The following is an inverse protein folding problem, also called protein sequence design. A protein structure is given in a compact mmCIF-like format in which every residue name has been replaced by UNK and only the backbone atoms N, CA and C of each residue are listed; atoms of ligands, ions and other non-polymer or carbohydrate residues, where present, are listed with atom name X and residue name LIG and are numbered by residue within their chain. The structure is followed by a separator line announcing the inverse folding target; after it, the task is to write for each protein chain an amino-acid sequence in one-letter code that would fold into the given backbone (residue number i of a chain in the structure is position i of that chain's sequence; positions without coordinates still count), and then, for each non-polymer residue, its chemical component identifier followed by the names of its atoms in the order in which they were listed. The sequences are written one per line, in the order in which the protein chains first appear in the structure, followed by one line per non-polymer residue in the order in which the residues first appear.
data_IF_964730584881
#
_entry.id   IF_964730584881
#
_cell.length_a   1.000
_cell.length_b   1.000
_cell.length_c   1.000
_cell.angle_alpha   90.00
_cell.angle_beta   90.00
_cell.angle_gamma   90.00
#
_symmetry.space_group_name_H-M   'P 1'
#
loop_
_entity.id
_entity.type
_entity.pdbx_description
1 polymer ?
#
# COMPACT_ATOMS: atom_id res chain seq x y z
N UNK A 1 15.36 8.99 -11.22
CA UNK A 1 14.23 9.23 -12.50
C UNK A 1 13.00 10.40 -12.35
N UNK A 2 12.52 10.86 -13.14
CA UNK A 2 11.76 11.61 -12.73
C UNK A 2 10.35 11.59 -13.98
N UNK A 3 9.20 12.23 -13.91
CA UNK A 3 8.30 11.88 -14.41
C UNK A 3 8.57 13.04 -15.82
N UNK A 4 8.43 12.89 -16.98
CA UNK A 4 8.58 13.45 -18.01
C UNK A 4 7.50 15.01 -18.64
N UNK A 5 6.21 14.12 -17.76
CA UNK A 5 5.14 15.51 -18.25
C UNK A 5 4.82 16.19 -16.48
N UNK A 6 4.49 15.65 -15.66
CA UNK A 6 4.39 16.10 -14.21
C UNK A 6 5.48 16.82 -13.68
N UNK A 7 6.74 16.98 -13.87
CA UNK A 7 8.00 17.88 -13.48
C UNK A 7 7.59 19.02 -13.91
N UNK A 8 7.44 18.93 -15.47
CA UNK A 8 6.68 20.38 -15.56
C UNK A 8 5.80 21.28 -15.47
N UNK A 9 4.62 20.81 -14.60
CA UNK A 9 3.68 20.99 -14.08
C UNK A 9 3.36 21.37 -12.24
N UNK A 10 4.86 21.42 -11.80
CA UNK A 10 4.80 21.35 -10.38
C UNK A 10 5.97 22.50 -10.10
N UNK A 11 5.48 23.20 -9.22
CA UNK A 11 6.19 24.54 -8.89
C UNK A 11 7.50 24.26 -7.75
N UNK A 12 6.84 22.96 -7.48
CA UNK A 12 8.13 22.55 -6.34
C UNK A 12 8.85 21.84 -7.06
N UNK A 13 10.44 21.13 -6.60
CA UNK A 13 10.86 20.30 -6.92
C UNK A 13 10.76 18.93 -7.03
N UNK A 14 10.76 17.96 -7.73
CA UNK A 14 10.44 17.01 -8.61
C UNK A 14 11.43 15.64 -7.65
N UNK A 15 10.50 14.94 -6.57
CA UNK A 15 11.01 13.96 -5.84
C UNK A 15 11.57 12.93 -6.92
N UNK A 16 12.64 12.45 -7.05
CA UNK A 16 13.62 11.34 -8.39
C UNK A 16 13.74 10.08 -7.49
N UNK A 17 13.29 8.94 -7.95
CA UNK A 17 13.85 7.74 -7.75
C UNK A 17 14.22 7.23 -8.65
N UNK A 18 14.79 5.97 -8.01
CA UNK A 18 16.31 4.96 -8.96
C UNK A 18 15.18 3.25 -9.29
N UNK A 19 15.30 3.07 -10.28
CA UNK A 19 14.69 1.66 -10.64
C UNK A 19 15.49 0.66 -11.73
N UNK A 20 15.85 -0.23 -10.67
CA UNK A 20 16.19 -1.37 -11.42
C UNK A 20 15.64 -2.65 -11.75
N UNK A 21 15.37 -2.57 -13.08
CA UNK A 21 14.30 -4.11 -13.37
C UNK A 21 14.58 -4.62 -15.19
N UNK A 22 14.67 -5.79 -14.50
CA UNK A 22 14.82 -6.36 -16.00
C UNK A 22 16.54 -6.94 -16.36
N UNK A 23 16.69 -7.83 -16.97
CA UNK A 23 17.86 -8.64 -17.75
C UNK A 23 18.30 -9.32 -16.57
N UNK A 24 19.37 -9.35 -15.85
CA UNK A 24 20.00 -10.05 -14.50
C UNK A 24 19.71 -9.75 -13.17
N UNK A 25 18.25 -8.63 -13.24
CA UNK A 25 18.25 -8.16 -11.72
C UNK A 25 16.35 -8.78 -11.70
N UNK A 26 15.74 -8.52 -10.54
CA UNK A 26 14.47 -8.88 -10.59
C UNK A 26 13.76 -8.15 -11.74
N UNK A 27 13.11 -9.43 -12.38
CA UNK A 27 11.58 -8.88 -13.58
C UNK A 27 10.46 -8.00 -12.99
N UNK A 28 10.25 -8.02 -11.86
CA UNK A 28 9.03 -7.30 -11.48
C UNK A 28 8.96 -6.68 -9.98
N UNK A 29 8.15 -5.67 -10.00
CA UNK A 29 8.08 -4.80 -8.86
C UNK A 29 7.02 -4.75 -8.11
N UNK A 30 6.29 -5.03 -6.89
CA UNK A 30 5.20 -4.91 -6.52
C UNK A 30 5.53 -3.45 -5.90
N UNK A 31 4.74 -2.75 -6.22
CA UNK A 31 4.11 -0.89 -5.70
C UNK A 31 3.35 -0.98 -4.34
N UNK A 32 3.82 -0.86 -3.12
CA UNK A 32 3.09 -0.61 -1.88
C UNK A 32 3.05 1.51 -2.11
N UNK A 33 1.55 1.52 -1.19
CA UNK A 33 1.84 2.27 -0.54
C UNK A 33 -0.04 3.38 -0.91
N UNK A 34 0.24 4.77 -0.48
CA UNK A 34 -1.67 5.18 -0.29
C UNK A 34 -1.56 5.55 -1.70
N UNK A 35 -3.46 5.55 -2.21
CA UNK A 35 -3.65 6.50 -3.47
C UNK A 35 -2.82 7.57 -3.74
N UNK A 36 -2.47 8.25 -3.13
CA UNK A 36 -2.41 10.26 -3.13
C UNK A 36 -0.40 9.87 -2.69
N UNK A 37 0.24 8.26 -2.71
CA UNK A 37 1.41 8.09 -2.51
C UNK A 37 2.44 8.33 -4.16
N UNK A 38 1.60 8.38 -4.92
CA UNK A 38 1.99 8.71 -6.41
C UNK A 38 2.49 7.17 -7.18
N UNK A 39 2.19 6.53 -6.56
CA UNK A 39 2.27 4.92 -7.44
C UNK A 39 2.24 5.00 -8.75
N UNK A 40 1.09 5.29 -9.35
CA UNK A 40 0.64 5.25 -10.62
C UNK A 40 1.54 6.72 -11.49
N UNK A 41 2.11 7.63 -10.81
CA UNK A 41 2.68 8.34 -11.54
C UNK A 41 4.34 8.22 -11.44
N UNK A 42 4.79 7.00 -10.46
CA UNK A 42 6.23 6.19 -10.56
C UNK A 42 6.26 5.75 -11.94
N UNK A 43 4.74 4.66 -11.94
CA UNK A 43 4.54 3.57 -13.30
C UNK A 43 4.68 4.33 -14.44
N UNK A 44 3.89 5.54 -14.68
CA UNK A 44 3.58 6.49 -15.52
C UNK A 44 4.84 6.94 -16.27
N UNK A 45 5.93 7.19 -15.35
CA UNK A 45 6.98 7.89 -15.14
C UNK A 45 8.00 6.94 -15.68
N UNK A 46 8.30 5.59 -15.49
CA UNK A 46 8.96 4.67 -15.84
C UNK A 46 8.21 4.23 -17.54
N UNK A 47 6.90 4.12 -17.80
CA UNK A 47 6.72 3.68 -19.03
C UNK A 47 7.02 4.61 -20.05
N UNK A 48 7.36 6.36 -19.90
CA UNK A 48 7.19 7.48 -20.71
C UNK A 48 8.32 7.51 -21.06
N UNK A 49 9.38 7.35 -19.67
CA UNK A 49 11.25 7.13 -20.08
C UNK A 49 11.39 5.87 -21.04
N UNK A 50 10.94 4.93 -20.68
CA UNK A 50 10.96 3.97 -21.92
C UNK A 50 10.70 4.19 -23.03
N UNK A 51 9.46 4.93 -23.60
CA UNK A 51 8.88 5.20 -24.63
C UNK A 51 9.95 6.21 -25.48
N UNK A 52 10.85 7.21 -24.45
CA UNK A 52 11.65 8.27 -24.88
C UNK A 52 12.85 8.08 -24.99
N UNK A 53 13.14 6.70 -24.47
CA UNK A 53 14.30 5.88 -25.36
C UNK A 53 14.60 5.40 -26.52
N UNK A 54 13.54 4.61 -26.61
CA UNK A 54 13.38 3.93 -27.56
C UNK A 54 13.13 4.81 -28.88
N UNK A 55 12.63 5.95 -28.96
CA UNK A 55 12.39 6.70 -29.60
C UNK A 55 13.21 7.49 -30.01
N UNK A 56 14.47 7.53 -29.53
CA UNK A 56 15.94 8.05 -29.20
C UNK A 56 15.89 9.45 -28.95
N UNK A 57 15.06 10.04 -28.46
CA UNK A 57 14.73 11.43 -27.42
C UNK A 57 15.44 11.31 -26.19
N UNK A 58 16.01 12.36 -25.78
CA UNK A 58 16.06 12.72 -24.16
C UNK A 58 15.33 12.27 -23.25
N UNK A 59 15.95 11.79 -22.11
CA UNK A 59 14.97 11.21 -20.97
C UNK A 59 15.14 12.16 -19.95
N UNK A 60 13.97 12.00 -18.77
CA UNK A 60 13.76 12.97 -17.95
C UNK A 60 14.92 12.16 -16.63
N UNK A 61 15.47 11.14 -17.46
CA UNK A 61 16.96 10.57 -16.37
C UNK A 61 17.90 9.78 -17.52
N UNK A 62 18.68 9.24 -16.27
CA UNK A 62 19.88 8.86 -17.15
C UNK A 62 19.34 7.29 -17.19
N UNK A 63 19.03 6.68 -18.09
CA UNK A 63 18.66 5.29 -18.53
C UNK A 63 18.85 4.18 -19.00
N UNK A 64 19.33 3.26 -18.76
CA UNK A 64 20.25 1.57 -19.04
C UNK A 64 18.39 0.70 -19.54
N UNK A 65 18.36 0.56 -20.76
CA UNK A 65 17.08 -0.17 -21.02
C UNK A 65 17.49 -1.78 -22.07
N UNK A 66 16.83 -2.56 -21.95
CA UNK A 66 16.32 -3.42 -22.83
C UNK A 66 15.68 -2.88 -23.70
N UNK A 67 15.78 -3.53 -25.49
CA UNK A 67 14.64 -3.46 -26.36
C UNK A 67 13.04 -4.06 -26.07
N UNK A 68 12.66 -3.30 -25.53
CA UNK A 68 11.10 -4.00 -25.45
C UNK A 68 9.87 -3.69 -26.68
N UNK A 69 9.43 -4.71 -26.96
CA UNK A 69 9.31 -5.46 -28.74
C UNK A 69 7.19 -4.59 -28.13
N UNK A 70 7.12 -4.80 -26.70
CA UNK A 70 5.62 -4.59 -26.49
C UNK A 70 5.68 -3.53 -24.95
N UNK A 71 4.67 -2.65 -25.31
CA UNK A 71 4.31 -2.22 -23.67
C UNK A 71 2.91 -2.58 -23.85
N UNK A 72 2.40 -3.28 -22.62
CA UNK A 72 1.00 -3.71 -22.26
C UNK A 72 0.80 -3.03 -20.91
N UNK A 73 -0.64 -2.06 -21.04
CA UNK A 73 -0.77 -1.74 -19.35
C UNK A 73 -2.26 -1.91 -19.18
N UNK A 74 -2.10 -2.06 -17.84
CA UNK A 74 -3.77 -2.15 -17.59
C UNK A 74 -3.57 -0.93 -16.10
N UNK A 75 -3.72 0.52 -16.66
CA UNK A 75 -3.85 1.59 -15.78
C UNK A 75 -5.30 2.05 -15.57
N UNK A 76 -5.59 1.98 -14.36
CA UNK A 76 -6.50 2.68 -13.68
C UNK A 76 -6.95 3.88 -14.75
N UNK A 77 -8.04 3.69 -15.04
CA UNK A 77 -8.41 5.14 -16.47
C UNK A 77 -9.97 5.22 -15.98
N UNK A 78 -10.75 6.18 -16.30
CA UNK A 78 -11.91 6.67 -16.86
C UNK A 78 -12.74 5.05 -17.26
N UNK A 79 -14.09 4.95 -16.55
CA UNK A 79 -14.95 3.68 -17.14
C UNK A 79 -15.04 3.82 -18.70
N UNK A 80 -13.98 3.33 -19.30
CA UNK A 80 -14.32 2.84 -21.09
C UNK A 80 -16.13 2.27 -20.20
N UNK A 81 -17.49 2.87 -20.74
CA UNK A 81 -18.36 2.31 -20.78
C UNK A 81 -18.29 1.43 -22.23
N UNK A 82 -17.74 0.02 -21.96
CA UNK A 82 -17.67 -0.66 -23.03
C UNK A 82 -19.61 -1.69 -23.10
N UNK A 83 -20.17 -0.69 -23.96
CA UNK A 83 -21.66 -1.30 -23.74
C UNK A 83 -22.13 -2.93 -23.67
N UNK A 84 -22.19 -3.19 -22.27
CA UNK A 84 -22.54 -5.04 -22.22
C UNK A 84 -21.44 -5.48 -21.71
N UNK A 85 -20.47 -4.82 -21.01
CA UNK A 85 -19.32 -5.95 -20.41
C UNK A 85 -19.35 -5.30 -18.86
N UNK A 86 -19.53 -6.30 -17.76
CA UNK A 86 -18.69 -5.66 -16.33
C UNK A 86 -17.46 -5.43 -16.67
N UNK A 87 -17.12 -3.90 -15.57
CA UNK A 87 -15.38 -3.84 -15.70
C UNK A 87 -14.57 -4.91 -14.80
N UNK A 88 -15.05 -5.68 -14.25
CA UNK A 88 -14.63 -7.16 -13.87
C UNK A 88 -14.47 -7.65 -15.24
N UNK A 89 -15.21 -8.02 -16.02
CA UNK A 89 -14.76 -8.89 -17.39
C UNK A 89 -14.26 -7.93 -18.26
N UNK A 90 -14.05 -6.46 -18.42
CA UNK A 90 -12.91 -6.22 -19.25
C UNK A 90 -11.25 -5.87 -18.44
N UNK A 91 -11.85 -5.92 -17.28
CA UNK A 91 -10.13 -6.42 -16.97
C UNK A 91 -9.66 -7.46 -16.59
N UNK A 92 -10.55 -8.60 -16.80
CA UNK A 92 -9.91 -10.10 -17.66
C UNK A 92 -9.67 -10.06 -18.58
N UNK A 93 -10.36 -9.45 -19.47
CA UNK A 93 -10.01 -9.32 -21.42
C UNK A 93 -8.54 -8.70 -21.22
N UNK A 94 -7.99 -7.43 -20.41
CA UNK A 94 -6.87 -6.74 -20.39
C UNK A 94 -5.61 -7.93 -19.81
N UNK A 95 -6.41 -8.56 -18.92
CA UNK A 95 -5.28 -9.89 -17.91
C UNK A 95 -4.79 -10.13 -19.00
N UNK A 96 -6.21 -10.94 -19.89
CA UNK A 96 -5.68 -11.98 -20.89
C UNK A 96 -5.26 -11.43 -21.93
N UNK A 97 -4.87 -10.11 -22.07
CA UNK A 97 -3.77 -10.15 -23.43
C UNK A 97 -2.29 -9.60 -22.95
N UNK A 98 -2.28 -9.33 -21.38
CA UNK A 98 -1.26 -8.82 -20.86
C UNK A 98 -0.16 -10.68 -20.99
N UNK A 99 -1.31 -11.35 -20.35
CA UNK A 99 -0.88 -13.29 -20.55
C UNK A 99 -0.74 -13.68 -21.88
N UNK A 100 -1.46 -13.27 -22.58
CA UNK A 100 -1.29 -14.06 -24.05
C UNK A 100 -0.16 -13.31 -24.91
N UNK A 101 0.72 -12.08 -24.51
CA UNK A 101 1.25 -11.40 -25.34
C UNK A 101 2.59 -10.88 -24.61
N UNK A 102 2.65 -11.73 -23.24
CA UNK A 102 3.76 -11.15 -22.11
C UNK A 102 4.99 -12.16 -22.51
N UNK A 103 5.65 -11.77 -22.86
CA UNK A 103 7.46 -12.26 -22.97
C UNK A 103 8.81 -11.29 -22.44
N UNK A 104 9.92 -11.81 -22.46
CA UNK A 104 11.04 -11.30 -22.02
C UNK A 104 11.28 -10.21 -22.52
N UNK A 105 10.50 -9.64 -23.66
CA UNK A 105 10.67 -8.49 -24.46
C UNK A 105 9.29 -7.54 -24.19
N UNK A 106 8.59 -7.74 -23.13
CA UNK A 106 7.94 -7.17 -23.15
C UNK A 106 7.11 -6.01 -21.53
N UNK A 107 7.34 -4.93 -21.51
CA UNK A 107 7.42 -4.31 -20.30
C UNK A 107 5.75 -4.39 -19.81
N UNK A 108 5.00 -4.25 -18.59
CA UNK A 108 4.40 -4.05 -18.24
C UNK A 108 3.36 -3.53 -17.06
N UNK A 109 2.98 -2.63 -17.40
CA UNK A 109 2.93 -1.21 -15.96
C UNK A 109 1.06 -1.64 -15.98
N UNK A 110 1.43 -2.38 -14.41
CA UNK A 110 -0.37 -2.62 -13.90
C UNK A 110 -0.59 -1.47 -12.63
N UNK A 111 -1.93 -1.28 -12.82
CA UNK A 111 -2.15 -0.38 -11.65
C UNK A 111 -3.68 -1.05 -11.01
N UNK A 112 -3.49 -1.45 -9.66
CA UNK A 112 -4.85 -1.99 -9.21
C UNK A 112 -5.08 -3.10 -9.98
N UNK A 113 -4.89 -4.63 -9.75
CA UNK A 113 -5.52 -5.70 -10.75
C UNK A 113 -6.76 -5.85 -9.93
N UNK A 114 -7.73 -6.51 -10.86
CA UNK A 114 -8.78 -7.21 -9.80
C UNK A 114 -9.57 -6.65 -8.72
N UNK A 115 -9.73 -4.80 -8.84
CA UNK A 115 -10.22 -4.16 -7.72
C UNK A 115 -11.89 -4.62 -7.54
N UNK A 116 -12.35 -4.79 -8.59
CA UNK A 116 -13.93 -4.73 -8.72
C UNK A 116 -14.40 -6.49 -8.06
N UNK A 117 -13.77 -7.16 -7.77
CA UNK A 117 -13.98 -8.43 -7.25
C UNK A 117 -13.92 -8.61 -6.00
N UNK A 118 -14.31 -9.63 -5.38
CA UNK A 118 -14.36 -10.11 -3.64
C UNK A 118 -12.61 -10.25 -3.47
N UNK A 119 -12.14 -9.91 -2.36
CA UNK A 119 -10.85 -9.89 -2.07
C UNK A 119 -9.80 -11.74 -2.02
N UNK A 120 -10.76 -12.41 -1.88
CA UNK A 120 -9.98 -13.48 -1.97
C UNK A 120 -9.90 -14.17 -3.54
N UNK A 121 -10.82 -13.71 -4.38
CA UNK A 121 -10.20 -13.72 -5.78
C UNK A 121 -9.59 -12.19 -6.60
N UNK A 122 -9.32 -11.50 -5.88
CA UNK A 122 -8.37 -10.32 -6.64
C UNK A 122 -7.14 -11.08 -5.84
N UNK A 123 -6.81 -11.48 -4.62
CA UNK A 123 -5.31 -11.95 -3.97
C UNK A 123 -4.96 -13.53 -5.09
N UNK A 124 -5.69 -14.33 -5.25
CA UNK A 124 -5.37 -15.54 -5.71
C UNK A 124 -5.02 -15.08 -7.40
N UNK A 125 -5.84 -14.63 -8.29
CA UNK A 125 -5.68 -13.87 -9.60
C UNK A 125 -4.37 -13.02 -9.61
N UNK A 126 -4.31 -12.01 -8.70
CA UNK A 126 -2.89 -11.10 -8.70
C UNK A 126 -1.88 -12.22 -8.47
N UNK A 127 -1.50 -13.23 -7.03
CA UNK A 127 -0.53 -13.87 -7.30
C UNK A 127 -0.41 -14.42 -8.56
N UNK A 128 -1.54 -15.42 -9.34
CA UNK A 128 -1.08 -16.18 -10.15
C UNK A 128 -0.24 -15.63 -10.73
N UNK A 129 -0.75 -14.31 -11.23
CA UNK A 129 -0.67 -13.06 -12.20
C UNK A 129 0.91 -12.82 -12.47
N UNK A 130 1.56 -12.68 -10.97
CA UNK A 130 2.75 -12.73 -11.09
C UNK A 130 3.69 -13.69 -10.89
N UNK A 131 3.41 -14.52 -10.23
CA UNK A 131 3.96 -16.02 -11.04
C UNK A 131 4.08 -16.23 -12.50
N UNK A 132 3.30 -16.21 -13.28
CA UNK A 132 3.37 -16.18 -14.59
C UNK A 132 4.22 -15.27 -15.31
N UNK A 133 4.12 -14.24 -15.38
CA UNK A 133 4.90 -12.75 -15.46
C UNK A 133 6.21 -13.06 -15.26
N UNK A 134 6.49 -13.25 -14.13
CA UNK A 134 8.27 -13.82 -13.52
C UNK A 134 8.11 -14.83 -14.16
N UNK A 135 7.33 -16.34 -14.14
CA UNK A 135 8.09 -17.19 -15.01
C UNK A 135 8.34 -17.03 -16.29
N UNK A 136 7.62 -16.21 -17.32
CA UNK A 136 7.74 -15.83 -18.58
C UNK A 136 9.10 -14.56 -18.72
N UNK A 137 9.73 -14.43 -17.81
CA UNK A 137 10.55 -13.11 -17.39
C UNK A 137 10.03 -11.91 -18.07
N UNK A 138 8.94 -11.39 -18.49
CA UNK A 138 7.98 -9.92 -18.49
C UNK A 138 8.85 -9.14 -17.21
N UNK A 139 9.15 -8.13 -18.12
CA UNK A 139 9.57 -6.87 -16.88
C UNK A 139 8.17 -6.35 -16.76
N UNK A 140 7.81 -6.42 -15.08
CA UNK A 140 6.93 -5.39 -14.93
C UNK A 140 6.79 -4.62 -13.40
N UNK A 141 5.98 -3.53 -13.26
CA UNK A 141 5.86 -2.85 -12.37
C UNK A 141 3.92 -3.22 -11.64
N UNK A 142 4.05 -3.93 -11.07
CA UNK A 142 2.22 -4.02 -10.29
C UNK A 142 2.15 -3.09 -9.31
N UNK A 143 1.43 -2.27 -9.31
CA UNK A 143 0.95 -1.31 -7.70
C UNK A 143 -0.22 -1.95 -7.25
N UNK A 144 -0.37 -2.17 -5.91
CA UNK A 144 -1.71 -2.48 -4.83
C UNK A 144 -1.41 -2.40 -3.60
N UNK A 145 -2.82 -2.22 -2.97
CA UNK A 145 -2.64 -1.93 -1.65
C UNK A 145 -3.00 -3.34 -0.75
N UNK A 146 -2.96 -4.42 -1.40
CA UNK A 146 -2.72 -5.98 -0.87
C UNK A 146 -1.87 -6.37 -0.26
N UNK A 147 -1.56 -6.07 1.34
CA UNK A 147 -0.28 -6.14 2.04
C UNK A 147 -0.15 -7.41 2.22
N UNK A 148 -1.56 -7.90 2.13
CA UNK A 148 -1.18 -9.94 2.26
C UNK A 148 -0.18 -10.41 0.89
N UNK A 149 -0.25 -9.85 0.01
CA UNK A 149 0.36 -10.24 -1.31
C UNK A 149 2.08 -10.83 -1.08
N UNK A 150 2.50 -9.80 -0.13
CA UNK A 150 3.82 -9.77 0.03
C UNK A 150 4.28 -10.56 1.29
N UNK A 151 2.88 -11.01 2.09
CA UNK A 151 3.05 -11.95 3.18
C UNK A 151 3.24 -13.53 2.62
N UNK A 152 2.42 -13.62 1.78
CA UNK A 152 2.29 -15.22 1.21
C UNK A 152 4.06 -16.23 0.64
N UNK A 153 3.95 -17.14 1.05
CA UNK A 153 5.09 -17.83 0.74
C UNK A 153 5.88 -18.04 -0.99
N UNK A 154 4.83 -18.00 -1.53
CA UNK A 154 5.12 -17.63 -3.39
C UNK A 154 5.64 -16.48 -3.73
N UNK A 155 5.46 -15.64 -2.68
CA UNK A 155 6.36 -14.47 -3.31
C UNK A 155 7.41 -14.29 -2.59
N UNK A 156 7.68 -14.60 -1.30
CA UNK A 156 8.99 -14.97 -0.22
C UNK A 156 9.74 -15.31 -1.32
N UNK A 157 9.61 -16.49 -1.71
CA UNK A 157 10.72 -17.54 -2.54
C UNK A 157 10.65 -16.51 -3.89
N UNK A 158 9.88 -15.67 -4.51
CA UNK A 158 10.96 -14.95 -5.62
C UNK A 158 11.78 -13.80 -4.88
N UNK A 159 11.44 -13.49 -4.17
CA UNK A 159 12.00 -12.13 -3.34
C UNK A 159 13.16 -12.28 -3.19
N UNK A 160 14.64 -11.05 -3.12
CA UNK A 160 14.29 -10.23 -3.81
C UNK A 160 15.65 -10.35 -5.31
N UNK A 161 14.96 -12.00 -5.63
CA UNK A 161 16.22 -11.91 -7.10
C UNK A 161 14.80 -11.95 -8.33
N UNK A 162 13.97 -12.49 -8.31
CA UNK A 162 12.83 -12.73 -9.45
C UNK A 162 11.59 -11.34 -8.98
N UNK A 163 11.79 -10.98 -7.74
CA UNK A 163 10.68 -9.83 -7.81
C UNK A 163 11.29 -8.80 -6.64
N UNK A 164 11.23 -8.02 -6.68
CA UNK A 164 10.77 -6.45 -5.67
C UNK A 164 10.03 -6.30 -4.69
N UNK A 165 9.81 -5.99 -3.92
CA UNK A 165 8.79 -5.72 -2.92
C UNK A 165 9.24 -4.12 -2.07
N UNK A 166 8.66 -2.94 -2.96
CA UNK A 166 9.04 -1.54 -2.49
C UNK A 166 7.20 -1.18 -2.00
N UNK A 167 7.83 0.24 -0.90
CA UNK A 167 6.67 0.97 -0.91
C UNK A 167 7.51 2.53 -1.90
N UNK A 168 6.41 3.20 -1.65
CA UNK A 168 6.33 4.66 -1.73
C UNK A 168 6.35 4.94 -0.08
N UNK A 169 7.40 5.96 0.43
CA UNK A 169 7.49 6.31 1.83
C UNK A 169 6.28 7.29 2.09
N UNK A 170 5.75 7.02 3.00
CA UNK A 170 5.33 8.52 3.82
C UNK A 170 4.89 8.26 5.49
N UNK A 171 5.06 9.07 6.10
CA UNK A 171 5.35 9.36 7.24
C UNK A 171 4.74 10.33 8.19
N UNK A 172 3.50 10.32 9.22
CA UNK A 172 3.05 11.11 9.91
C UNK A 172 3.98 11.77 11.00
N UNK A 173 3.91 13.58 10.92
CA UNK A 173 4.51 13.94 11.65
C UNK A 173 3.82 14.67 12.86
N UNK A 174 4.25 14.47 13.85
CA UNK A 174 3.09 14.70 15.20
C UNK A 174 3.64 15.66 15.96
N UNK A 175 4.28 16.80 15.42
CA UNK A 175 4.25 18.18 15.23
C UNK A 175 3.30 18.51 14.60
N UNK A 176 3.29 18.78 13.76
CA UNK A 176 2.51 19.16 12.55
C UNK A 176 0.87 18.57 12.81
N UNK A 177 0.58 17.03 12.84
CA UNK A 177 -0.47 16.57 12.69
C UNK A 177 -0.56 15.89 11.25
N UNK A 178 -0.01 16.50 10.81
CA UNK A 178 0.19 16.12 9.28
C UNK A 178 0.72 14.87 8.63
N UNK A 179 0.07 14.38 7.46
CA UNK A 179 1.08 12.96 6.95
C UNK A 179 1.85 13.70 6.07
N UNK A 180 3.05 13.34 5.66
CA UNK A 180 4.21 13.84 5.09
C UNK A 180 4.46 12.95 3.56
N UNK A 181 3.93 13.53 2.88
CA UNK A 181 4.73 12.13 1.57
C UNK A 181 6.15 12.62 0.87
N UNK A 182 6.55 11.71 1.54
CA UNK A 182 7.99 12.00 0.87
C UNK A 182 8.37 11.49 -0.39
N UNK A 183 7.47 10.66 -0.89
CA UNK A 183 7.18 9.82 -2.42
C UNK A 183 8.88 9.41 -2.81
N UNK A 184 9.20 8.58 -1.49
CA UNK A 184 10.57 7.85 -2.30
C UNK A 184 10.64 6.51 -2.14
N UNK A 185 11.06 5.63 -2.86
CA UNK A 185 11.00 4.24 -3.28
C UNK A 185 11.69 4.24 -2.32
N UNK A 186 11.44 2.78 -0.98
CA UNK A 186 11.87 1.99 -0.41
C UNK A 186 11.42 0.68 -0.28
N UNK A 187 12.36 -0.21 0.45
CA UNK A 187 11.93 -1.31 0.38
C UNK A 187 10.75 -2.11 1.28
N UNK A 188 10.24 -3.36 1.05
CA UNK A 188 9.23 -3.63 2.01
C UNK A 188 7.97 -2.74 1.46
N UNK A 189 6.94 -3.86 1.72
CA UNK A 189 5.75 -3.30 1.65
C UNK A 189 5.39 -2.01 2.26
N UNK A 190 5.61 -1.60 3.03
CA UNK A 190 5.63 -0.22 3.95
C UNK A 190 4.46 -0.24 5.07
N UNK A 191 4.13 0.56 5.69
CA UNK A 191 3.06 -0.29 6.93
C UNK A 191 1.67 0.13 6.48
N UNK A 192 0.83 -0.92 6.95
CA UNK A 192 -0.51 -1.59 6.63
C UNK A 192 -1.28 -0.82 6.86
N UNK A 193 -1.59 0.49 7.76
CA UNK A 193 -2.36 1.30 8.48
C UNK A 193 -2.83 2.40 8.12
N UNK A 194 -1.85 3.02 7.08
CA UNK A 194 -1.94 4.20 6.29
C UNK A 194 -3.56 5.02 6.22
N UNK A 195 -4.14 4.18 5.42
CA UNK A 195 -5.97 4.85 5.72
C UNK A 195 -6.57 4.98 7.34
N UNK A 196 -5.89 4.20 8.03
CA UNK A 196 -6.19 4.91 9.46
C UNK A 196 -5.56 6.26 9.99
N UNK A 197 -4.48 6.33 9.31
CA UNK A 197 -3.47 7.66 10.08
C UNK A 197 -4.17 8.56 8.56
N UNK A 198 -4.42 8.54 8.19
CA UNK A 198 -5.23 9.35 6.75
C UNK A 198 -6.51 10.19 7.34
N UNK A 199 -7.16 9.56 8.00
CA UNK A 199 -8.52 9.73 8.18
C UNK A 199 -8.20 10.11 9.72
N UNK A 200 -6.77 9.98 10.21
CA UNK A 200 -7.02 10.80 11.83
C UNK A 200 -6.15 12.32 11.76
N UNK A 201 -5.81 12.30 10.84
CA UNK A 201 -5.55 13.78 10.04
C UNK A 201 -6.67 15.04 9.67
N UNK A 202 -8.07 14.06 9.17
CA UNK A 202 -9.23 14.68 9.04
C UNK A 202 -10.29 14.92 9.94
N UNK A 203 -10.67 13.68 10.15
CA UNK A 203 -11.74 13.07 10.93
C UNK A 203 -11.74 13.08 12.41
N UNK A 204 -12.86 13.35 13.55
CA UNK A 204 -12.89 13.74 14.87
C UNK A 204 -11.81 12.45 15.31
N UNK A 205 -11.79 13.31 16.64
CA UNK A 205 -10.79 12.20 17.57
C UNK A 205 -11.55 11.03 18.23
N UNK A 206 -12.96 11.51 18.48
CA UNK A 206 -13.66 10.34 19.00
C UNK A 206 -14.35 9.50 18.27
N UNK A 207 -14.61 9.78 17.44
CA UNK A 207 -14.82 8.55 15.92
C UNK A 207 -13.68 8.21 15.73
N UNK A 208 -12.21 8.60 15.39
CA UNK A 208 -11.11 8.33 15.48
C UNK A 208 -10.73 6.57 16.25
N UNK A 209 -11.41 7.53 17.53
CA UNK A 209 -10.99 6.09 18.50
C UNK A 209 -11.93 4.97 18.56
N UNK A 210 -12.94 5.40 18.24
CA UNK A 210 -13.74 3.85 17.82
C UNK A 210 -13.28 3.20 16.67
N UNK A 211 -13.13 3.84 15.64
CA UNK A 211 -12.38 3.59 14.53
C UNK A 211 -11.14 2.85 14.85
N UNK A 212 -9.90 3.00 15.53
CA UNK A 212 -8.53 2.22 16.27
C UNK A 212 -9.58 0.87 17.11
N UNK A 213 -10.26 1.24 17.63
CA UNK A 213 -10.93 -0.28 18.63
C UNK A 213 -11.56 -1.12 17.66
N UNK A 214 -12.36 -0.81 16.36
CA UNK A 214 -12.97 -1.61 15.58
C UNK A 214 -11.72 -2.39 14.27
N UNK A 215 -10.45 -1.51 14.16
CA UNK A 215 -9.72 -2.32 13.65
C UNK A 215 -8.80 -3.42 14.16
N UNK A 216 -8.57 -3.09 15.65
CA UNK A 216 -7.85 -3.98 16.39
C UNK A 216 -8.68 -5.42 16.72
N UNK A 217 -10.30 -4.98 16.66
CA UNK A 217 -11.40 -6.06 16.82
C UNK A 217 -10.97 -7.20 15.52
N UNK A 218 -10.98 -6.72 14.31
CA UNK A 218 -11.01 -6.92 13.03
C UNK A 218 -9.53 -7.54 12.95
N UNK A 219 -8.64 -7.05 13.38
CA UNK A 219 -7.32 -7.72 12.76
C UNK A 219 -6.77 -9.06 13.84
N UNK A 220 -7.75 -9.03 14.31
CA UNK A 220 -7.23 -10.49 15.92
C UNK A 220 -6.03 -9.91 16.48
N UNK A 221 -5.23 -9.17 16.16
CA UNK A 221 -4.77 -7.90 17.52
C UNK A 221 -5.61 -7.82 18.58
N UNK A 222 -5.30 -9.11 19.75
CA UNK A 222 -6.26 -9.15 20.95
C UNK A 222 -6.44 -7.58 21.28
N UNK A 223 -7.42 -7.03 22.08
CA UNK A 223 -7.98 -6.21 23.17
C UNK A 223 -7.37 -6.60 24.46
N UNK A 224 -6.41 -7.05 24.49
CA UNK A 224 -5.58 -6.93 25.79
C UNK A 224 -5.43 -5.40 26.03
N UNK A 225 -6.84 -4.45 26.15
CA UNK A 225 -6.74 -3.43 27.42
C UNK A 225 -6.61 -4.85 28.55
N UNK A 226 -5.66 -5.26 28.58
CA UNK A 226 -5.73 -5.95 30.33
C UNK A 226 -4.81 -5.07 30.59
N UNK A 227 -4.81 -3.73 31.00
CA UNK A 227 -3.91 -2.96 31.70
C UNK A 227 -3.67 -4.12 32.81
N UNK A 228 -2.53 -4.52 33.14
CA UNK A 228 -1.47 -4.93 34.09
C UNK A 228 -2.10 -5.40 35.19
N UNK A 229 -2.18 -4.08 35.74
CA UNK A 229 -3.37 -3.87 37.19
C UNK A 229 -4.49 -4.57 37.16
N UNK A 230 -4.39 -5.97 38.03
CA UNK A 230 -5.60 -6.39 38.74
C UNK A 230 -5.71 -6.05 39.99
N UNK A 231 -7.20 -6.03 40.26
CA UNK A 231 -7.21 -5.59 41.17
C UNK A 231 -6.90 -6.15 42.49
N UNK A 232 -6.44 -4.53 43.65
CA UNK A 232 -6.09 -5.35 44.93
C UNK A 232 -6.81 -6.66 45.87
N UNK A 233 -7.61 -6.16 46.05
CA UNK A 233 -8.84 -7.08 46.87
C UNK A 233 -9.58 -7.81 45.39
N UNK A 234 -9.84 -7.85 44.29
CA UNK A 234 -9.77 -9.35 43.46
C UNK A 234 -9.14 -9.58 42.74
N UNK A 235 -8.16 -10.37 42.42
CA UNK A 235 -7.15 -10.81 41.97
C UNK A 235 -7.55 -11.45 40.33
N UNK A 236 -8.99 -11.78 40.11
CA UNK A 236 -10.06 -12.53 39.27
C UNK A 236 -10.54 -11.07 38.11
N UNK A 237 -10.15 -10.43 38.80
CA UNK A 237 -10.99 -8.93 38.05
C UNK A 237 -9.75 -7.54 38.03
N UNK A 238 -9.58 -7.15 36.44
CA UNK A 238 -9.25 -6.27 35.75
C UNK A 238 -9.23 -5.18 36.21
N UNK A 239 -8.68 -3.93 36.31
CA UNK A 239 -9.08 -2.74 36.64
C UNK A 239 -8.91 -1.42 35.29
N UNK A 240 -9.17 -1.08 34.71
CA UNK A 240 -9.41 -0.22 33.27
C UNK A 240 -9.54 1.25 33.37
N UNK A 241 -11.17 1.28 33.87
CA UNK A 241 -11.71 2.98 34.25
C UNK A 241 -12.68 2.63 35.69
N UNK A 242 -13.18 4.15 36.10
CA UNK A 242 -13.92 3.85 37.66
C UNK A 242 -15.23 3.80 37.08
N UNK A 243 -16.43 3.15 37.62
CA UNK A 243 -17.59 3.08 37.03
C UNK A 243 -18.94 4.16 37.39
N UNK A 244 -18.20 4.76 38.37
CA UNK A 244 -18.97 6.12 38.74
C UNK A 244 -18.46 7.66 37.98
N UNK A 245 -17.14 7.87 37.77
CA UNK A 245 -17.02 8.90 37.18
C UNK A 245 -16.37 8.47 35.96
N UNK A 246 -15.84 6.87 35.51
CA UNK A 246 -15.55 7.32 34.09
C UNK A 246 -14.15 7.63 34.50
N UNK A 247 -12.98 8.15 35.19
CA UNK A 247 -11.50 7.92 35.27
C UNK A 247 -10.68 7.08 35.57
N UNK A 248 -9.45 7.05 34.60
CA UNK A 248 -8.66 5.91 34.40
C UNK A 248 -7.77 6.30 35.37
N UNK A 249 -7.27 6.94 36.09
CA UNK A 249 -6.45 7.79 36.92
C UNK A 249 -6.90 7.46 38.88
N UNK A 250 -5.78 6.51 39.62
CA UNK A 250 -6.51 6.46 40.75
C UNK A 250 -7.43 5.65 41.14
N UNK A 251 -7.29 4.68 40.78
CA UNK A 251 -8.69 3.83 40.30
C UNK A 251 -8.88 3.03 41.66
N UNK A 252 -7.67 2.52 42.30
CA UNK A 252 -7.79 2.14 43.57
C UNK A 252 -8.65 2.59 44.46
N UNK A 253 -8.21 4.05 44.98
CA UNK A 253 -8.69 4.87 46.12
C UNK A 253 -9.14 6.46 45.85
N UNK A 254 -9.55 6.91 44.68
CA UNK A 254 -9.66 7.80 44.40
C UNK A 254 -11.34 8.40 44.74
N UNK A 255 -11.90 7.29 45.33
CA UNK A 255 -13.53 7.71 45.94
C UNK A 255 -13.29 7.02 47.72
N UNK A 256 -12.46 6.71 47.88
CA UNK A 256 -12.32 5.99 49.21
C UNK A 256 -12.35 8.01 49.92
N UNK A 257 -13.04 8.33 50.49
CA UNK A 257 -12.96 9.31 51.90
C UNK A 257 -12.40 8.77 53.20
N UNK A 258 -11.98 9.68 53.62
CA UNK A 258 -11.30 9.23 55.11
C UNK A 258 -12.43 9.26 55.99
N UNK A 259 -12.26 8.10 57.05
CA UNK A 259 -13.69 7.72 57.86
C UNK A 259 -13.71 8.77 58.63
N UNK A 260 -13.10 9.59 59.10
CA UNK A 260 -12.82 11.49 59.91
C UNK A 260 -14.38 11.55 59.34
N UNK A 261 -14.78 12.02 57.45
CA UNK A 261 -15.21 12.77 56.88
C UNK A 261 -16.71 11.48 56.69
N UNK A 262 -16.69 11.25 57.08
CA UNK A 262 -17.93 9.97 56.65
C UNK A 262 -18.94 9.96 57.70
N UNK A 263 -20.23 10.80 57.76
CA UNK A 263 -21.61 11.19 58.36
C UNK A 263 -21.89 9.55 59.13
#
# INVERSE_FOLDING_TARGET
MRHPISELLIDSEYITNDIKLGGDQAHGMLLYGTNTSGKSCLSKAITLNLILAQMGCYTACKIKYVLYKRIITRLSGHDNLIKGLSSFMVEMIELRTILRNGDKNTFVPIDELCRTTESKSEFCLTLETILELVKRKVTFVLSTHMHKLSNSEHIKELVPDKLKVCHLSVHYDSGLNELIYDRKLTEGSGNSVYGIEVAKSILDPDFMKNVDLRYKEISGERTEIVTPNKSRYNSKVYVSECILCKTSVNLETHHINEQKDAD
#
